data_IF_893178436414
#
_entry.id   IF_893178436414
#
_cell.length_a   1.000
_cell.length_b   1.000
_cell.length_c   1.000
_cell.angle_alpha   90.00
_cell.angle_beta   90.00
_cell.angle_gamma   90.00
#
_symmetry.space_group_name_H-M   'P 1'
#
loop_
_entity.id
_entity.type
_entity.pdbx_description
1 polymer ?
#
# COMPACT_ATOMS: atom_id res chain seq x y z
N UNK A 1 -4.20 24.56 -40.37
CA UNK A 1 -3.44 22.75 -40.64
C UNK A 1 -3.03 22.11 -39.45
N UNK A 2 -2.66 22.32 -38.61
CA UNK A 2 -1.69 21.51 -37.32
C UNK A 2 -2.77 20.87 -36.34
N UNK A 3 -4.38 21.72 -36.36
CA UNK A 3 -5.41 21.31 -35.35
C UNK A 3 -6.13 20.04 -36.28
N UNK A 4 -6.44 20.14 -37.68
CA UNK A 4 -6.87 18.90 -38.21
C UNK A 4 -6.17 18.10 -38.44
N UNK A 5 -4.86 17.85 -38.43
CA UNK A 5 -3.83 16.65 -38.18
C UNK A 5 -4.42 16.00 -36.94
N UNK A 6 -4.14 16.80 -35.71
CA UNK A 6 -4.52 16.37 -34.67
C UNK A 6 -5.91 15.42 -34.37
N UNK A 7 -7.05 15.91 -34.95
CA UNK A 7 -8.40 15.62 -34.74
C UNK A 7 -8.25 14.22 -35.69
N UNK A 8 -7.77 13.87 -36.94
CA UNK A 8 -7.91 12.88 -37.79
C UNK A 8 -6.56 11.87 -37.22
N UNK A 9 -5.79 12.07 -36.51
CA UNK A 9 -4.80 10.98 -36.01
C UNK A 9 -5.46 10.62 -34.95
N UNK A 10 -6.01 11.50 -33.97
CA UNK A 10 -7.08 10.14 -32.83
C UNK A 10 -8.49 9.86 -33.29
N UNK A 11 -9.28 10.40 -33.93
CA UNK A 11 -9.84 9.32 -34.80
C UNK A 11 -9.73 8.12 -35.20
N UNK A 12 -8.69 8.32 -35.82
CA UNK A 12 -8.72 6.56 -36.21
C UNK A 12 -8.40 5.15 -35.37
N UNK A 13 -7.90 6.19 -34.18
CA UNK A 13 -7.91 5.05 -32.90
C UNK A 13 -9.00 5.08 -31.65
N UNK A 14 -10.35 5.45 -32.41
CA UNK A 14 -11.29 5.48 -31.67
C UNK A 14 -12.35 4.54 -32.09
N UNK A 15 -12.52 3.41 -32.69
CA UNK A 15 -13.40 2.71 -33.21
C UNK A 15 -13.13 1.47 -33.31
N UNK A 16 -13.30 0.69 -31.83
CA UNK A 16 -13.30 -0.94 -31.96
C UNK A 16 -14.10 -2.13 -32.64
N UNK A 17 -13.78 -1.97 -33.67
CA UNK A 17 -14.75 -3.12 -34.67
C UNK A 17 -14.49 -4.19 -34.40
N UNK A 18 -15.25 -5.63 -33.82
CA UNK A 18 -15.68 -6.98 -34.03
C UNK A 18 -14.41 -7.48 -34.35
N UNK A 19 -13.50 -7.93 -33.14
CA UNK A 19 -12.84 -9.59 -33.28
C UNK A 19 -13.35 -10.21 -31.78
N UNK A 20 -12.68 -11.38 -31.65
CA UNK A 20 -13.68 -12.35 -31.02
C UNK A 20 -12.12 -12.31 -29.40
N UNK A 21 -10.83 -11.30 -30.03
CA UNK A 21 -10.43 -11.46 -29.18
C UNK A 21 -10.49 -9.45 -29.07
N UNK A 22 -10.50 -9.03 -28.05
CA UNK A 22 -10.58 -7.62 -27.36
C UNK A 22 -9.28 -6.91 -27.94
N UNK A 23 -8.85 -6.04 -28.03
CA UNK A 23 -7.87 -5.25 -28.19
C UNK A 23 -7.04 -5.48 -26.99
N UNK A 24 -7.36 -4.98 -25.95
CA UNK A 24 -6.38 -5.70 -24.51
C UNK A 24 -5.77 -6.96 -24.56
N UNK A 25 -6.30 -7.88 -24.87
CA UNK A 25 -6.08 -9.19 -25.17
C UNK A 25 -5.20 -9.00 -26.11
N UNK A 26 -4.99 -8.59 -27.13
CA UNK A 26 -3.40 -8.26 -28.57
C UNK A 26 -2.69 -7.78 -27.82
N UNK A 27 -3.07 -6.54 -27.01
CA UNK A 27 -1.67 -6.11 -26.07
C UNK A 27 -1.08 -7.09 -25.03
N UNK A 28 -1.70 -7.48 -24.56
CA UNK A 28 -1.69 -8.61 -23.52
C UNK A 28 -0.14 -9.80 -23.87
N UNK A 29 -0.86 -9.94 -25.17
CA UNK A 29 -0.51 -11.36 -26.16
C UNK A 29 1.02 -10.69 -26.35
N UNK A 30 1.30 -9.55 -26.93
CA UNK A 30 2.41 -8.93 -27.50
C UNK A 30 3.38 -8.96 -25.97
N UNK A 31 2.62 -8.46 -24.83
CA UNK A 31 3.69 -8.47 -23.45
C UNK A 31 3.82 -9.48 -23.36
N UNK A 32 3.28 -10.58 -23.53
CA UNK A 32 4.02 -12.07 -22.92
C UNK A 32 5.23 -12.57 -23.59
N UNK A 33 4.72 -12.57 -25.46
CA UNK A 33 5.68 -12.98 -26.33
C UNK A 33 7.15 -12.31 -25.62
N UNK A 34 7.07 -10.66 -25.44
CA UNK A 34 8.18 -10.00 -25.57
C UNK A 34 8.84 -10.65 -24.18
N UNK A 35 8.45 -10.87 -22.88
CA UNK A 35 8.74 -11.58 -21.41
C UNK A 35 9.31 -12.64 -21.82
N UNK A 36 8.58 -13.52 -22.17
CA UNK A 36 9.12 -15.21 -22.89
C UNK A 36 10.33 -14.82 -23.48
N UNK A 37 10.55 -14.00 -24.27
CA UNK A 37 11.48 -13.72 -25.23
C UNK A 37 12.70 -13.25 -24.58
N UNK A 38 12.61 -12.20 -24.11
CA UNK A 38 13.65 -11.41 -22.85
C UNK A 38 14.10 -12.14 -22.05
N UNK A 39 13.32 -13.43 -21.70
CA UNK A 39 13.74 -14.32 -20.61
C UNK A 39 13.29 -13.55 -18.98
N UNK A 40 12.32 -12.73 -18.62
CA UNK A 40 12.38 -11.95 -17.73
C UNK A 40 12.15 -13.05 -16.89
N UNK A 41 11.15 -13.78 -16.62
CA UNK A 41 10.80 -14.67 -15.78
C UNK A 41 10.55 -15.84 -16.17
N UNK A 42 10.47 -16.85 -15.37
CA UNK A 42 10.24 -17.86 -16.11
C UNK A 42 8.65 -18.09 -16.95
N UNK A 43 8.37 -18.57 -18.15
CA UNK A 43 7.21 -18.27 -19.07
C UNK A 43 5.55 -18.35 -18.63
N UNK A 44 5.69 -19.50 -17.81
CA UNK A 44 3.95 -20.00 -17.26
C UNK A 44 3.78 -18.52 -15.82
N UNK A 45 4.85 -17.67 -15.39
CA UNK A 45 4.68 -16.35 -14.87
C UNK A 45 5.11 -15.11 -15.61
N UNK A 46 5.39 -15.46 -17.01
CA UNK A 46 4.91 -14.59 -18.06
C UNK A 46 3.86 -14.25 -18.44
N UNK A 47 2.75 -15.12 -18.36
CA UNK A 47 1.36 -15.25 -18.62
C UNK A 47 0.39 -14.74 -17.05
N UNK A 48 1.23 -15.36 -16.16
CA UNK A 48 0.03 -15.10 -14.85
C UNK A 48 0.47 -13.06 -14.90
N UNK A 49 1.28 -12.68 -14.80
CA UNK A 49 1.58 -11.35 -14.31
C UNK A 49 0.80 -11.12 -15.40
N UNK A 50 0.97 -11.00 -16.40
CA UNK A 50 0.33 -10.23 -17.54
C UNK A 50 -0.71 -10.27 -17.58
N UNK A 51 -1.42 -11.55 -17.53
CA UNK A 51 -3.09 -11.41 -17.06
C UNK A 51 -3.62 -10.58 -15.93
N UNK A 52 -2.82 -10.78 -14.61
CA UNK A 52 -3.07 -10.10 -13.07
C UNK A 52 -3.14 -8.42 -14.06
N UNK A 53 -2.16 -8.06 -14.31
CA UNK A 53 -2.09 -6.28 -14.58
C UNK A 53 -2.60 -5.80 -15.81
N UNK A 54 -2.99 -6.65 -16.94
CA UNK A 54 -3.10 -6.19 -18.53
C UNK A 54 -4.45 -5.12 -18.17
N UNK A 55 -5.35 -5.09 -17.32
CA UNK A 55 -6.59 -4.38 -17.22
C UNK A 55 -6.03 -2.35 -16.06
N UNK A 56 -5.22 -3.05 -15.42
CA UNK A 56 -5.38 -1.78 -14.69
C UNK A 56 -4.09 -0.58 -15.51
N UNK A 57 -2.94 -1.57 -16.51
CA UNK A 57 -1.56 -1.07 -16.68
C UNK A 57 -2.37 -0.32 -18.22
N UNK A 58 -3.59 -1.04 -18.90
CA UNK A 58 -3.73 -0.89 -19.99
C UNK A 58 -4.92 0.44 -19.84
N UNK A 59 -5.66 0.68 -18.98
CA UNK A 59 -6.57 1.93 -18.15
C UNK A 59 -5.80 2.52 -17.86
N UNK A 60 -4.68 2.55 -17.24
CA UNK A 60 -3.46 3.90 -16.81
C UNK A 60 -3.11 4.75 -17.76
N UNK A 61 -2.62 3.26 -19.17
CA UNK A 61 -2.24 4.23 -20.02
C UNK A 61 -3.14 4.98 -20.41
N UNK A 62 -4.19 4.06 -21.46
CA UNK A 62 -5.83 5.03 -21.48
C UNK A 62 -5.90 6.60 -21.02
N UNK A 63 -5.46 6.48 -19.66
CA UNK A 63 -5.91 7.89 -18.81
C UNK A 63 -5.03 8.63 -18.74
N UNK A 64 -3.58 8.47 -19.36
CA UNK A 64 -2.30 9.08 -18.83
C UNK A 64 -1.72 9.47 -20.75
N UNK A 65 -0.83 8.20 -20.61
CA UNK A 65 -0.05 8.68 -21.77
C UNK A 65 -0.45 8.89 -23.26
N UNK A 66 -1.60 7.98 -23.62
CA UNK A 66 -2.19 7.73 -24.87
C UNK A 66 -3.55 9.34 -24.81
N UNK A 67 -3.82 9.43 -23.57
CA UNK A 67 -4.78 10.97 -23.47
C UNK A 67 -4.40 11.77 -25.09
N UNK A 68 -5.89 12.39 -25.76
CA UNK A 68 -5.33 13.09 -26.64
C UNK A 68 -4.52 14.09 -26.56
N UNK A 69 -4.99 15.02 -25.44
CA UNK A 69 -3.94 15.85 -25.08
C UNK A 69 -2.92 15.97 -24.49
N UNK A 70 -2.61 15.05 -23.94
CA UNK A 70 -1.14 14.64 -23.42
C UNK A 70 -0.47 14.25 -24.46
N UNK A 71 -0.91 13.02 -25.37
CA UNK A 71 0.18 12.91 -26.47
C UNK A 71 0.12 13.53 -27.59
N UNK A 72 -0.79 14.67 -27.89
CA UNK A 72 -0.77 15.73 -28.59
C UNK A 72 0.23 16.96 -28.42
N UNK A 73 0.49 17.05 -26.68
CA UNK A 73 0.96 18.49 -26.30
C UNK A 73 2.03 17.80 -26.35
N UNK A 74 2.52 16.42 -25.80
CA UNK A 74 4.21 15.91 -26.04
C UNK A 74 4.81 16.33 -27.74
N UNK A 75 3.77 15.49 -28.74
CA UNK A 75 4.71 15.47 -29.72
C UNK A 75 4.33 16.51 -30.62
N UNK A 76 3.19 17.73 -30.55
CA UNK A 76 3.34 19.12 -31.32
C UNK A 76 3.19 19.88 -30.45
N UNK A 77 3.12 19.92 -28.98
CA UNK A 77 3.43 21.52 -28.46
C UNK A 77 2.56 21.69 -27.54
N UNK A 78 2.62 22.79 -26.96
CA UNK A 78 2.04 23.09 -25.98
C UNK A 78 0.42 23.89 -26.90
N UNK A 79 0.51 24.22 -27.83
CA UNK A 79 -0.75 24.42 -28.77
C UNK A 79 -1.21 23.45 -29.44
N UNK A 80 -1.24 22.52 -29.30
CA UNK A 80 -1.73 21.17 -29.38
C UNK A 80 -2.06 20.36 -28.36
N UNK A 81 -1.92 20.67 -26.83
CA UNK A 81 -2.48 20.00 -25.78
C UNK A 81 -1.45 20.43 -24.85
N UNK A 82 -1.41 19.41 -23.84
CA UNK A 82 -0.44 19.67 -22.38
C UNK A 82 0.10 18.39 -21.69
N UNK A 83 1.44 17.86 -21.99
CA UNK A 83 1.90 16.88 -21.36
C UNK A 83 2.20 17.16 -19.86
N UNK A 84 1.45 16.59 -18.77
CA UNK A 84 1.63 16.84 -17.69
C UNK A 84 2.10 15.41 -17.10
N UNK A 85 2.05 14.21 -17.24
CA UNK A 85 2.79 12.96 -16.86
C UNK A 85 4.09 13.52 -15.70
N UNK A 86 4.14 13.16 -14.30
CA UNK A 86 5.25 13.59 -13.72
C UNK A 86 5.46 14.91 -13.35
N UNK A 87 4.82 15.93 -13.99
CA UNK A 87 5.55 17.33 -13.76
C UNK A 87 5.40 17.91 -12.41
N UNK A 88 6.31 19.37 -11.47
CA UNK A 88 6.61 19.30 -10.87
C UNK A 88 5.19 19.73 -10.14
N UNK A 89 5.56 19.98 -8.84
CA UNK A 89 3.70 20.30 -8.45
C UNK A 89 4.41 20.88 -6.52
N UNK A 90 3.92 21.54 -6.53
CA UNK A 90 3.68 22.34 -4.86
C UNK A 90 3.00 22.35 -4.00
N UNK A 91 3.25 22.16 -2.66
CA UNK A 91 1.99 22.69 -1.79
C UNK A 91 2.55 24.30 -1.15
N UNK A 92 1.32 24.51 -0.77
CA UNK A 92 1.32 26.11 -0.65
C UNK A 92 1.56 25.47 1.13
N UNK A 93 2.15 26.12 1.92
CA UNK A 93 2.18 26.05 3.39
C UNK A 93 1.55 27.28 3.98
N UNK A 94 0.99 27.46 5.21
CA UNK A 94 0.27 28.45 5.71
C UNK A 94 1.31 29.55 6.17
N UNK A 95 0.35 31.17 5.82
CA UNK A 95 1.13 32.11 6.00
C UNK A 95 2.14 32.24 7.63
N UNK A 96 1.38 31.26 8.17
CA UNK A 96 2.18 31.62 9.78
C UNK A 96 3.76 31.00 9.90
N UNK A 97 4.26 31.81 10.38
CA UNK A 97 5.75 32.31 10.55
C UNK A 97 6.20 30.56 11.14
N UNK A 98 6.85 30.51 10.40
CA UNK A 98 7.79 29.29 11.07
C UNK A 98 8.46 29.16 12.64
N UNK A 99 8.02 28.66 13.64
CA UNK A 99 8.81 28.99 14.63
C UNK A 99 10.21 28.98 15.06
N UNK A 100 10.77 29.31 15.92
CA UNK A 100 12.55 29.50 16.13
C UNK A 100 12.37 27.84 16.37
N UNK A 101 13.65 27.20 15.72
CA UNK A 101 13.85 25.87 16.25
C UNK A 101 14.66 26.08 17.05
N UNK A 102 13.79 25.21 18.22
CA UNK A 102 14.55 24.71 19.34
C UNK A 102 14.99 23.00 19.64
N UNK A 103 15.93 22.89 19.70
CA UNK A 103 16.41 21.53 19.87
C UNK A 103 15.81 21.10 21.05
N UNK A 104 15.26 19.45 20.85
CA UNK A 104 14.50 18.88 22.29
C UNK A 104 15.28 18.89 23.29
N UNK A 105 14.87 18.82 24.64
CA UNK A 105 15.71 18.90 25.62
C UNK A 105 15.76 17.20 26.22
N UNK A 106 17.13 16.89 26.87
CA UNK A 106 16.98 15.43 27.54
C UNK A 106 16.08 15.64 28.24
N UNK A 107 15.55 13.71 28.73
CA UNK A 107 14.70 13.90 29.71
C UNK A 107 15.40 14.18 30.99
N UNK A 108 14.64 14.78 31.63
CA UNK A 108 15.22 14.82 32.99
C UNK A 108 15.44 13.18 34.00
N UNK A 109 16.02 12.90 35.00
CA UNK A 109 16.36 11.99 35.62
C UNK A 109 15.14 10.84 35.80
N UNK A 110 14.47 9.92 36.10
CA UNK A 110 12.88 9.48 36.09
C UNK A 110 11.85 9.74 35.43
N UNK A 111 12.55 10.45 34.17
CA UNK A 111 11.00 10.81 33.43
C UNK A 111 10.72 9.50 32.86
N UNK A 112 8.77 9.57 32.72
CA UNK A 112 8.27 8.05 32.30
C UNK A 112 8.87 8.00 30.90
N UNK A 113 8.98 6.51 30.63
CA UNK A 113 9.54 6.11 29.48
C UNK A 113 8.59 5.37 28.54
N UNK A 114 8.06 5.42 27.46
CA UNK A 114 7.15 4.97 26.32
C UNK A 114 8.25 3.92 25.30
N UNK A 115 7.78 2.74 25.59
CA UNK A 115 7.38 1.57 24.83
C UNK A 115 6.92 0.99 23.94
N UNK A 116 7.65 1.67 22.39
CA UNK A 116 6.60 1.26 21.47
C UNK A 116 7.28 -0.55 20.64
N UNK A 117 6.33 -1.19 20.55
CA UNK A 117 6.61 -2.72 19.76
C UNK A 117 6.76 -1.88 18.10
N UNK A 118 7.49 -2.35 17.17
CA UNK A 118 7.14 -1.57 15.73
C UNK A 118 7.15 -3.32 14.70
N UNK A 119 6.24 -3.36 14.04
CA UNK A 119 6.39 -4.36 13.23
C UNK A 119 5.92 -3.68 11.98
N UNK A 120 7.08 -4.40 10.56
CA UNK A 120 6.90 -4.06 9.43
C UNK A 120 7.04 -5.33 8.57
N UNK A 121 6.58 -5.61 7.25
CA UNK A 121 7.19 -6.23 6.71
C UNK A 121 6.72 -7.99 6.70
N UNK A 122 5.52 -8.29 7.07
CA UNK A 122 5.49 -9.92 7.64
C UNK A 122 5.39 -10.76 6.71
N UNK A 123 4.92 -10.09 5.24
CA UNK A 123 5.02 -11.08 4.48
C UNK A 123 4.88 -12.55 4.81
N UNK A 124 3.31 -12.96 4.75
CA UNK A 124 3.07 -14.24 5.52
C UNK A 124 2.70 -14.78 3.86
N UNK A 125 3.50 -15.83 3.80
CA UNK A 125 3.16 -16.77 2.61
C UNK A 125 2.16 -17.94 3.30
N UNK A 126 0.91 -17.69 2.35
CA UNK A 126 0.25 -18.94 2.88
C UNK A 126 0.57 -20.53 2.52
N UNK A 127 1.24 -20.14 1.39
CA UNK A 127 1.67 -21.47 0.71
C UNK A 127 3.43 -21.98 1.11
N UNK A 128 3.81 -21.14 1.81
CA UNK A 128 5.32 -22.28 2.38
C UNK A 128 5.43 -23.44 2.83
N UNK A 129 6.37 -24.03 2.55
CA UNK A 129 6.56 -25.58 2.61
C UNK A 129 7.88 -25.68 2.70
N UNK A 130 8.18 -26.25 4.13
CA UNK A 130 9.17 -26.82 4.77
C UNK A 130 9.31 -28.01 3.89
N UNK A 131 10.86 -28.03 3.52
CA UNK A 131 11.24 -29.31 2.32
C UNK A 131 11.38 -28.74 1.21
N UNK A 132 10.38 -27.86 0.58
CA UNK A 132 10.36 -27.70 -0.67
C UNK A 132 11.97 -26.84 -1.14
N UNK A 133 12.37 -26.38 -2.79
CA UNK A 133 13.01 -26.06 -2.62
C UNK A 133 13.27 -24.46 -2.68
N UNK A 134 14.53 -24.10 -1.73
CA UNK A 134 14.58 -22.50 -1.67
C UNK A 134 15.26 -21.69 -2.80
N UNK A 135 15.52 -23.09 -3.86
CA UNK A 135 16.21 -22.13 -5.23
C UNK A 135 15.79 -22.68 -6.40
N UNK A 136 14.68 -22.12 -6.30
CA UNK A 136 13.34 -22.46 -7.65
C UNK A 136 14.15 -21.35 -8.50
N UNK A 137 13.43 -21.06 -10.07
CA UNK A 137 13.74 -20.39 -11.15
C UNK A 137 12.59 -19.16 -10.92
N UNK A 138 11.49 -19.16 -9.92
CA UNK A 138 10.41 -18.28 -9.96
C UNK A 138 10.82 -17.30 -8.82
N UNK A 139 10.67 -15.80 -8.86
CA UNK A 139 10.95 -14.64 -7.89
C UNK A 139 10.62 -14.89 -6.68
N UNK A 140 9.63 -16.40 -5.94
CA UNK A 140 9.48 -16.34 -4.28
C UNK A 140 9.70 -17.84 -4.76
N UNK A 141 10.39 -18.36 -3.74
CA UNK A 141 10.13 -19.94 -3.13
C UNK A 141 9.79 -20.26 -1.80
N UNK A 142 10.44 -21.66 -1.69
CA UNK A 142 10.02 -21.87 -0.52
C UNK A 142 8.68 -22.63 -0.11
N UNK A 143 7.47 -22.67 -1.21
CA UNK A 143 6.55 -23.09 -1.45
C UNK A 143 5.83 -23.72 -2.70
N UNK A 144 4.73 -24.12 -2.46
CA UNK A 144 3.47 -25.00 -3.19
C UNK A 144 4.39 -24.13 -4.75
N UNK A 145 4.20 -25.45 -6.12
CA UNK A 145 5.28 -24.90 -7.05
C UNK A 145 7.08 -24.53 -7.05
N UNK A 146 7.63 -24.61 -6.52
CA UNK A 146 8.86 -24.41 -5.68
C UNK A 146 9.47 -25.47 -6.57
N UNK A 147 9.15 -26.82 -6.05
CA UNK A 147 9.88 -28.18 -6.58
C UNK A 147 10.77 -28.66 -5.21
N UNK A 148 11.30 -29.38 -5.35
CA UNK A 148 12.21 -30.23 -4.09
C UNK A 148 13.57 -29.91 -4.72
N UNK A 149 14.34 -29.63 -3.23
CA UNK A 149 15.80 -29.51 -3.64
C UNK A 149 16.51 -30.56 -4.29
N UNK A 150 17.21 -30.09 -5.48
CA UNK A 150 18.72 -31.47 -6.10
C UNK A 150 19.00 -32.02 -4.96
N UNK A 151 20.15 -33.31 -5.52
CA UNK A 151 20.49 -33.85 -4.73
C UNK A 151 21.67 -33.09 -4.11
N UNK A 152 21.80 -33.07 -2.76
CA UNK A 152 23.03 -32.49 -1.80
C UNK A 152 22.42 -31.04 -1.30
N UNK A 153 21.23 -30.42 -1.78
CA UNK A 153 21.14 -29.58 -1.46
C UNK A 153 20.08 -29.60 0.01
N UNK A 154 19.86 -28.60 0.85
CA UNK A 154 19.13 -28.84 2.26
C UNK A 154 17.55 -28.03 0.88
N UNK A 155 16.36 -28.42 1.74
CA UNK A 155 15.17 -28.10 1.18
C UNK A 155 14.89 -26.72 2.21
N UNK A 156 13.88 -26.21 2.31
CA UNK A 156 13.42 -24.48 2.72
C UNK A 156 13.14 -25.45 4.23
N UNK A 157 13.71 -24.20 5.33
CA UNK A 157 13.70 -24.69 6.61
C UNK A 157 12.11 -24.63 7.03
N UNK A 158 12.21 -24.98 8.21
CA UNK A 158 10.68 -25.24 9.03
C UNK A 158 10.37 -23.78 9.55
N UNK A 159 10.75 -22.81 9.68
CA UNK A 159 10.50 -21.56 10.07
C UNK A 159 10.72 -20.22 9.45
N UNK A 160 11.65 -20.76 8.40
CA UNK A 160 11.95 -19.94 7.30
C UNK A 160 13.23 -20.23 6.52
N UNK A 161 13.83 -19.53 5.65
CA UNK A 161 15.00 -19.84 5.00
C UNK A 161 15.80 -18.36 4.60
N UNK A 162 17.09 -18.75 4.47
CA UNK A 162 17.96 -17.64 4.12
C UNK A 162 17.97 -17.63 2.40
N UNK A 163 16.43 -17.24 1.39
CA UNK A 163 16.41 -17.36 0.18
C UNK A 163 15.93 -16.63 -0.12
N UNK A 164 15.34 -16.28 -1.25
CA UNK A 164 14.07 -15.44 -1.93
C UNK A 164 12.81 -16.46 -1.26
N UNK A 165 12.38 -16.50 -0.14
CA UNK A 165 11.05 -17.14 0.80
C UNK A 165 10.85 -15.45 1.31
N UNK A 166 9.44 -16.27 1.67
CA UNK A 166 8.78 -15.20 2.57
C UNK A 166 8.40 -15.96 3.74
N UNK A 167 7.69 -15.83 5.23
CA UNK A 167 7.06 -16.41 6.48
C UNK A 167 6.16 -17.19 6.06
N UNK A 168 6.47 -18.56 6.84
CA UNK A 168 4.87 -19.57 7.06
C UNK A 168 4.22 -18.52 8.54
N UNK A 169 3.24 -18.88 8.42
CA UNK A 169 2.04 -18.18 9.71
C UNK A 169 3.00 -18.98 11.15
N UNK A 170 3.90 -19.87 11.18
CA UNK A 170 3.77 -20.84 12.19
C UNK A 170 5.01 -19.22 13.07
N UNK A 171 6.28 -18.96 12.05
CA UNK A 171 7.03 -17.88 12.32
C UNK A 171 6.39 -16.61 12.86
N UNK A 172 5.34 -16.31 12.31
CA UNK A 172 4.74 -15.28 13.14
C UNK A 172 3.69 -15.26 14.26
N UNK A 173 3.04 -16.66 14.41
CA UNK A 173 3.16 -17.21 15.42
C UNK A 173 4.20 -16.91 16.61
N UNK A 174 5.64 -17.78 16.35
CA UNK A 174 6.10 -17.55 17.51
C UNK A 174 6.98 -16.11 18.10
N UNK A 175 7.12 -15.36 16.63
CA UNK A 175 7.18 -13.97 16.91
C UNK A 175 6.25 -13.48 18.11
N UNK A 176 4.85 -13.58 17.57
CA UNK A 176 4.16 -12.85 18.82
C UNK A 176 3.93 -13.82 20.04
N UNK A 177 3.86 -14.95 19.63
CA UNK A 177 3.48 -15.79 21.26
C UNK A 177 4.95 -15.30 22.56
N UNK A 178 6.40 -14.68 21.73
CA UNK A 178 7.23 -14.27 22.50
C UNK A 178 7.38 -13.14 23.06
N UNK A 179 6.36 -11.81 22.14
CA UNK A 179 6.34 -10.56 22.65
C UNK A 179 5.27 -10.12 23.66
N UNK A 180 4.22 -11.10 24.09
CA UNK A 180 3.82 -11.11 25.19
C UNK A 180 4.39 -11.26 26.52
N UNK A 181 5.43 -11.63 26.16
CA UNK A 181 6.81 -12.14 27.79
C UNK A 181 7.77 -10.76 27.67
N UNK A 182 7.90 -9.81 26.91
CA UNK A 182 8.76 -9.07 26.86
C UNK A 182 9.03 -7.81 27.43
N UNK A 183 7.78 -7.55 28.73
CA UNK A 183 7.68 -6.87 29.84
C UNK A 183 6.26 -5.79 29.31
N UNK A 184 5.81 -4.87 29.79
CA UNK A 184 5.05 -3.69 29.32
C UNK A 184 4.98 -2.84 28.69
N UNK A 185 4.59 -3.08 27.48
CA UNK A 185 4.54 -2.26 26.15
C UNK A 185 3.50 -0.98 25.91
N UNK A 186 3.61 0.06 25.68
CA UNK A 186 1.98 0.73 25.60
C UNK A 186 1.54 1.11 24.33
N UNK A 187 1.84 0.87 23.10
CA UNK A 187 1.49 0.56 21.79
C UNK A 187 2.18 -0.02 20.56
N UNK A 188 1.54 0.04 19.75
CA UNK A 188 2.22 -0.90 18.80
C UNK A 188 2.36 -0.01 16.98
N UNK A 189 2.99 -0.07 16.62
CA UNK A 189 3.16 0.59 14.87
C UNK A 189 3.58 -0.74 14.00
N UNK A 190 2.62 -0.57 12.95
CA UNK A 190 2.46 -1.51 12.23
C UNK A 190 2.25 -1.17 10.96
N UNK A 191 3.73 -1.38 10.19
CA UNK A 191 3.45 -0.24 9.11
C UNK A 191 3.26 -1.35 7.58
N UNK A 192 2.40 -2.47 7.72
CA UNK A 192 1.83 -3.17 6.47
C UNK A 192 2.59 -4.05 5.97
N UNK A 193 2.63 -4.38 4.40
CA UNK A 193 3.39 -5.29 3.84
C UNK A 193 3.20 -6.83 4.64
N UNK A 194 1.77 -7.35 4.54
CA UNK A 194 0.84 -8.42 5.30
C UNK A 194 1.07 -9.47 4.24
N UNK A 195 0.85 -9.31 2.80
CA UNK A 195 1.13 -10.92 2.03
C UNK A 195 2.33 -10.67 1.29
N UNK A 196 2.37 -12.17 0.72
CA UNK A 196 3.57 -12.21 0.50
C UNK A 196 4.07 -12.27 -0.96
N UNK A 197 4.92 -12.15 -1.46
CA UNK A 197 5.63 -11.88 -3.09
C UNK A 197 5.23 -12.54 -4.43
N UNK A 198 4.17 -13.34 -3.63
CA UNK A 198 3.71 -14.18 -4.94
C UNK A 198 2.95 -13.16 -5.91
N UNK A 199 3.32 -12.10 -6.44
CA UNK A 199 2.65 -11.05 -6.76
C UNK A 199 2.19 -11.07 -8.17
N UNK A 200 2.64 -12.52 -8.92
CA UNK A 200 2.29 -12.96 -10.33
C UNK A 200 0.35 -13.88 -10.00
N UNK A 201 0.29 -14.16 -9.00
CA UNK A 201 -0.71 -15.30 -8.23
C UNK A 201 -1.34 -14.37 -7.19
N UNK A 202 -2.13 -13.47 -7.49
CA UNK A 202 -2.41 -13.29 -5.81
C UNK A 202 -4.24 -12.53 -6.32
N UNK A 203 -5.53 -12.68 -6.12
CA UNK A 203 -6.80 -12.63 -6.10
C UNK A 203 -7.12 -11.48 -4.80
N UNK A 204 -8.33 -10.75 -4.65
CA UNK A 204 -8.74 -9.80 -3.97
C UNK A 204 -8.40 -10.92 -2.41
N UNK A 205 -9.25 -12.02 -2.67
CA UNK A 205 -9.64 -12.84 -1.52
C UNK A 205 -8.25 -13.02 -0.91
N UNK A 206 -7.15 -13.34 -1.36
CA UNK A 206 -6.01 -13.97 -0.67
C UNK A 206 -5.71 -12.76 -0.27
N UNK A 207 -5.61 -11.49 -0.09
CA UNK A 207 -5.01 -10.41 0.00
C UNK A 207 -6.36 -10.02 1.55
N UNK A 208 -7.28 -10.25 1.07
CA UNK A 208 -8.42 -9.51 2.42
C UNK A 208 -8.25 -11.36 3.31
N UNK A 209 -7.84 -11.99 2.82
CA UNK A 209 -7.13 -13.33 4.04
C UNK A 209 -5.64 -12.91 4.51
N UNK A 210 -5.10 -12.66 3.74
CA UNK A 210 -3.65 -12.21 4.55
C UNK A 210 -4.19 -11.07 5.56
N UNK A 211 -5.19 -9.93 5.10
CA UNK A 211 -5.14 -9.16 6.21
C UNK A 211 -5.78 -9.90 7.67
N UNK A 212 -7.30 -10.41 7.48
CA UNK A 212 -7.95 -10.53 8.25
C UNK A 212 -7.49 -11.62 8.93
N UNK A 213 -6.10 -12.29 8.62
CA UNK A 213 -5.41 -13.63 9.72
C UNK A 213 -4.61 -12.79 10.33
N UNK A 214 -4.12 -12.03 9.64
CA UNK A 214 -2.39 -11.31 10.47
C UNK A 214 -3.34 -10.61 11.68
N UNK A 215 -3.96 -9.54 11.27
CA UNK A 215 -4.93 -8.79 12.36
C UNK A 215 -5.73 -9.27 13.27
N UNK A 216 -6.19 -10.47 13.40
CA UNK A 216 -6.58 -11.30 13.75
C UNK A 216 -5.71 -12.22 14.99
N UNK A 217 -4.34 -12.13 14.57
CA UNK A 217 -3.07 -12.79 15.23
C UNK A 217 -2.96 -11.91 16.31
N UNK A 218 -2.53 -10.78 15.36
CA UNK A 218 -1.78 -9.71 16.22
C UNK A 218 -3.05 -9.01 17.33
N UNK A 219 -3.86 -9.48 17.34
CA UNK A 219 -5.53 -9.20 18.44
C UNK A 219 -5.38 -10.21 19.31
N UNK A 220 -5.11 -11.71 18.95
CA UNK A 220 -4.91 -12.49 19.80
C UNK A 220 -3.76 -12.07 20.47
N UNK A 221 -2.94 -12.34 20.13
CA UNK A 221 -1.65 -12.21 21.21
C UNK A 221 -1.42 -10.63 22.04
N UNK A 222 -1.30 -9.43 21.33
CA UNK A 222 -1.36 -8.11 21.70
C UNK A 222 -2.40 -7.24 22.53
N UNK A 223 -3.26 -8.51 22.40
CA UNK A 223 -4.85 -8.26 23.60
C UNK A 223 -5.19 -6.64 23.42
N UNK A 224 -5.38 -5.95 24.29
CA UNK A 224 -5.71 -4.35 25.28
C UNK A 224 -4.88 -3.59 23.84
N UNK A 225 -3.39 -3.96 23.94
CA UNK A 225 -2.68 -2.64 23.09
C UNK A 225 -3.27 -2.25 22.24
N UNK A 226 -2.92 -1.31 22.28
CA UNK A 226 -3.65 -0.23 20.59
C UNK A 226 -2.27 -0.67 19.51
N UNK A 227 -3.22 -0.70 18.30
CA UNK A 227 -2.51 -0.97 17.15
C UNK A 227 -2.29 0.14 16.32
N UNK A 228 -1.51 0.85 15.79
CA UNK A 228 -1.67 1.80 14.77
C UNK A 228 -0.82 1.31 13.53
N UNK A 229 -1.69 0.97 13.04
CA UNK A 229 -1.84 -0.21 11.34
C UNK A 229 -1.48 1.70 9.98
N UNK A 230 -0.45 0.92 9.64
CA UNK A 230 -0.29 1.64 7.77
C UNK A 230 -0.46 0.82 6.83
N UNK A 231 -0.50 1.45 5.85
CA UNK A 231 -1.13 0.64 4.51
C UNK A 231 0.07 0.51 3.74
N UNK A 232 0.75 -0.71 3.51
CA UNK A 232 2.13 -1.09 2.40
C UNK A 232 1.97 -1.10 0.95
N UNK A 233 2.62 -1.71 0.15
CA UNK A 233 2.43 -1.46 -0.89
C UNK A 233 1.75 -3.11 -1.57
N UNK A 234 2.21 -4.06 -0.46
CA UNK A 234 1.59 -5.66 -0.91
C UNK A 234 0.39 -5.58 -0.58
N UNK A 235 -0.17 -4.91 0.13
CA UNK A 235 -1.66 -5.04 0.49
C UNK A 235 -2.78 -4.69 -0.86
N UNK A 236 -2.12 -4.68 -1.86
CA UNK A 236 -3.08 -4.51 -2.99
C UNK A 236 -3.02 -5.37 -4.10
N UNK A 237 -4.25 -6.26 -5.07
CA UNK A 237 -3.65 -6.64 -5.72
C UNK A 237 -4.27 -6.16 -7.65
N UNK A 238 -3.47 -5.58 -8.26
CA UNK A 238 -2.08 -6.27 -8.59
C UNK A 238 -1.10 -5.18 -7.54
N UNK A 239 0.09 -5.87 -7.35
CA UNK A 239 0.91 -5.14 -6.33
C UNK A 239 1.23 -3.63 -6.60
N UNK A 240 1.28 -3.05 -5.47
CA UNK A 240 1.39 -1.52 -6.33
C UNK A 240 0.01 -0.74 -6.84
N UNK A 241 -0.46 -1.29 -6.89
CA UNK A 241 -2.45 -0.49 -7.52
C UNK A 241 -2.84 -0.16 -6.28
N UNK A 242 -2.74 1.24 -6.08
CA UNK A 242 -3.51 1.92 -5.14
C UNK A 242 -4.14 3.61 -6.56
N UNK A 243 -4.96 3.20 -6.65
CA UNK A 243 -6.03 3.83 -7.54
C UNK A 243 -6.77 5.43 -6.73
N UNK A 244 -6.14 6.35 -7.14
CA UNK A 244 -6.52 7.73 -6.13
C UNK A 244 -8.04 7.99 -6.11
N UNK A 245 -8.60 8.22 -5.22
CA UNK A 245 -9.79 8.61 -4.78
C UNK A 245 -10.68 8.97 -6.18
N UNK A 246 -10.45 10.16 -6.64
CA UNK A 246 -10.70 9.94 -8.28
C UNK A 246 -11.16 9.18 -8.92
N UNK A 247 -10.88 7.88 -8.85
CA UNK A 247 -11.09 6.57 -9.19
C UNK A 247 -12.26 5.67 -8.71
N UNK A 248 -13.59 5.52 -9.69
CA UNK A 248 -14.43 4.59 -8.38
C UNK A 248 -14.86 3.13 -9.62
N UNK A 249 -15.96 2.95 -8.48
CA UNK A 249 -16.31 1.63 -8.96
C UNK A 249 -15.36 0.59 -8.93
N UNK A 250 -15.15 -0.40 -9.58
CA UNK A 250 -15.06 -1.92 -9.19
C UNK A 250 -13.09 -1.77 -9.00
N UNK A 251 -12.82 -0.41 -10.13
CA UNK A 251 -11.28 -0.41 -10.29
C UNK A 251 -10.55 0.49 -9.15
N UNK A 252 -11.41 1.04 -8.43
CA UNK A 252 -10.85 1.33 -7.09
C UNK A 252 -10.43 0.77 -5.73
N UNK A 253 -9.58 1.21 -4.76
CA UNK A 253 -8.92 0.68 -3.76
C UNK A 253 -9.92 0.09 -2.66
N UNK A 254 -11.77 1.11 -3.24
CA UNK A 254 -12.58 0.78 -2.25
C UNK A 254 -12.78 -0.50 -1.47
N UNK A 255 -12.66 -1.51 -2.04
CA UNK A 255 -12.64 -3.09 -1.82
C UNK A 255 -11.72 -3.21 -0.62
N UNK A 256 -10.48 -3.18 -0.37
CA UNK A 256 -9.29 -3.25 0.47
C UNK A 256 -9.51 -1.88 1.71
N UNK A 257 -9.84 -0.69 1.70
CA UNK A 257 -9.89 0.48 2.09
C UNK A 257 -10.84 -0.26 3.41
N UNK A 258 -11.91 -0.82 3.11
CA UNK A 258 -13.40 -0.93 3.65
C UNK A 258 -12.74 -2.07 4.40
N UNK A 259 -12.46 -3.34 3.97
CA UNK A 259 -11.88 -4.42 4.78
C UNK A 259 -11.04 -4.13 5.63
N UNK A 260 -10.11 -3.23 5.78
CA UNK A 260 -8.94 -2.58 6.78
C UNK A 260 -9.85 -1.56 7.67
N UNK A 261 -10.80 -1.18 6.85
CA UNK A 261 -11.66 -0.14 8.60
C UNK A 261 -12.14 -1.14 9.15
N UNK A 262 -12.85 -1.93 8.70
CA UNK A 262 -13.38 -3.51 9.69
C UNK A 262 -12.76 -4.03 10.32
N UNK A 263 -11.87 -4.78 9.80
CA UNK A 263 -10.70 -5.54 10.34
C UNK A 263 -9.78 -4.37 11.66
N UNK A 264 -9.88 -3.15 11.61
CA UNK A 264 -9.26 -2.16 12.18
C UNK A 264 -9.69 -1.33 12.81
N UNK A 265 -11.25 -1.44 13.42
CA UNK A 265 -12.44 -1.28 14.13
C UNK A 265 -12.24 -0.85 15.51
N UNK A 266 -11.40 -2.13 15.94
CA UNK A 266 -10.99 -2.08 16.92
C UNK A 266 -10.11 -0.96 17.90
N UNK A 267 -9.04 -0.41 16.93
CA UNK A 267 -7.77 0.13 17.45
C UNK A 267 -7.62 1.03 17.09
N UNK A 268 -8.97 1.45 16.07
CA UNK A 268 -8.93 3.25 15.44
C UNK A 268 -10.17 3.53 15.54
N UNK A 269 -10.16 5.47 16.36
CA UNK A 269 -11.19 5.85 16.18
C UNK A 269 -12.24 6.17 14.93
N UNK A 270 -13.63 6.35 14.85
CA UNK A 270 -14.17 6.45 14.54
C UNK A 270 -13.79 7.72 13.01
N UNK A 271 -13.21 8.40 13.21
CA UNK A 271 -12.69 9.79 12.52
C UNK A 271 -11.71 9.34 11.90
N UNK A 272 -10.86 8.36 12.36
CA UNK A 272 -9.27 7.71 11.55
C UNK A 272 -10.38 6.65 10.41
N UNK A 273 -11.20 5.37 11.20
CA UNK A 273 -11.94 5.10 9.81
C UNK A 273 -12.40 5.89 8.76
N UNK A 274 -13.33 6.88 9.15
CA UNK A 274 -13.70 7.16 8.08
C UNK A 274 -12.78 7.80 6.76
N UNK A 275 -11.60 8.27 7.55
CA UNK A 275 -10.09 9.05 6.86
C UNK A 275 -9.44 7.79 6.11
N UNK A 276 -9.46 6.42 6.43
CA UNK A 276 -8.76 5.57 5.84
C UNK A 276 -9.55 4.42 4.90
N UNK A 277 -11.09 4.56 4.98
CA UNK A 277 -12.21 4.28 3.78
C UNK A 277 -11.97 4.81 2.47
N UNK A 278 -10.95 6.49 2.58
CA UNK A 278 -11.12 6.98 1.57
C UNK A 278 -10.08 7.71 1.16
N UNK A 279 -9.07 7.59 1.49
CA UNK A 279 -7.69 7.64 1.87
C UNK A 279 -6.47 6.97 2.21
N UNK A 280 -5.71 6.44 1.69
CA UNK A 280 -4.28 6.42 2.34
C UNK A 280 -3.64 6.46 3.57
N UNK A 281 -4.30 7.36 4.34
CA UNK A 281 -3.78 8.71 5.90
C UNK A 281 -4.68 8.62 6.27
N UNK A 282 -5.24 8.16 7.51
CA UNK A 282 -5.77 7.91 8.41
C UNK A 282 -4.96 8.95 9.60
N UNK A 283 -5.81 10.24 10.24
CA UNK A 283 -5.23 10.79 11.01
C UNK A 283 -6.00 10.12 12.46
N UNK A 284 -4.78 9.67 13.60
CA UNK A 284 -5.46 8.47 14.81
C UNK A 284 -4.82 9.84 15.87
N UNK A 285 -5.41 10.57 16.87
CA UNK A 285 -5.17 11.39 17.75
C UNK A 285 -4.96 9.99 18.75
N UNK A 286 -3.15 10.31 19.60
CA UNK A 286 -3.14 9.36 20.33
C UNK A 286 -3.85 9.91 21.91
N UNK A 287 -3.74 8.86 23.05
CA UNK A 287 -3.64 9.81 24.53
C UNK A 287 -3.06 10.49 24.81
N UNK A 288 -3.16 11.76 25.60
CA UNK A 288 -2.22 12.60 25.86
C UNK A 288 -1.03 13.69 24.59
N UNK A 289 -2.15 14.02 23.70
CA UNK A 289 -2.06 15.28 23.10
C UNK A 289 -0.48 14.82 22.25
N UNK A 290 -0.33 13.90 21.65
CA UNK A 290 0.50 13.34 20.51
C UNK A 290 -0.28 12.85 19.43
N UNK A 291 -0.29 13.80 18.32
CA UNK A 291 -1.01 13.14 16.77
C UNK A 291 -0.12 12.88 16.33
N UNK A 292 -0.57 11.17 16.21
CA UNK A 292 -0.06 10.20 15.29
C UNK A 292 -0.30 10.63 13.82
N UNK A 293 0.41 10.44 12.41
CA UNK A 293 -0.23 10.39 11.38
C UNK A 293 0.28 9.25 11.23
N UNK A 294 -0.75 9.16 10.04
CA UNK A 294 -0.22 7.01 9.79
C UNK A 294 -0.17 7.73 8.20
N UNK A 295 0.90 7.47 7.81
CA UNK A 295 0.72 7.64 6.04
C UNK A 295 1.40 6.08 5.54
N UNK A 296 -0.18 5.74 4.25
CA UNK A 296 0.34 5.17 3.59
C UNK A 296 1.29 5.45 2.19
N UNK A 297 2.58 5.14 2.12
CA UNK A 297 3.30 5.07 1.27
C UNK A 297 2.75 4.10 0.41
N UNK A 298 2.22 4.53 -0.81
CA UNK A 298 2.22 3.48 -2.46
C UNK A 298 3.28 4.08 -2.78
N UNK A 299 4.72 3.58 -3.69
CA UNK A 299 5.60 3.91 -4.13
C UNK A 299 5.09 4.36 -5.83
N UNK A 300 3.93 4.68 -5.86
CA UNK A 300 3.87 5.46 -7.37
C UNK A 300 3.25 6.83 -6.55
N UNK A 301 3.29 8.28 -7.18
CA UNK A 301 2.88 8.99 -7.11
C UNK A 301 1.53 9.22 -7.99
N UNK A 302 0.62 10.09 -7.74
CA UNK A 302 -0.29 10.54 -8.60
C UNK A 302 -0.06 10.91 -9.79
N UNK A 303 -0.73 10.04 -10.85
CA UNK A 303 -0.18 10.91 -12.19
C UNK A 303 -0.68 12.37 -12.76
N UNK A 304 -1.90 12.51 -11.52
CA UNK A 304 -2.06 14.32 -11.66
C UNK A 304 -2.08 14.88 -10.76
N UNK A 305 -1.70 15.98 -10.58
CA UNK A 305 -0.92 17.40 -10.30
C UNK A 305 -2.38 18.06 -9.20
N UNK A 306 -3.59 17.87 -9.73
CA UNK A 306 -4.61 18.72 -9.52
C UNK A 306 -5.71 18.25 -8.49
N UNK A 307 -4.97 17.90 -7.40
CA UNK A 307 -5.41 17.94 -6.11
C UNK A 307 -5.95 19.28 -5.25
N UNK A 308 -7.15 19.94 -5.39
CA UNK A 308 -7.16 21.18 -4.50
C UNK A 308 -6.70 20.44 -2.77
N UNK A 309 -6.49 21.54 -2.56
CA UNK A 309 -5.81 21.42 -1.70
C UNK A 309 -7.44 21.19 -0.33
N UNK A 310 -7.13 19.99 0.96
CA UNK A 310 -8.41 20.25 1.58
C UNK A 310 -8.60 21.48 2.83
N UNK A 311 -9.82 22.37 2.68
CA UNK A 311 -9.81 23.26 3.48
C UNK A 311 -9.76 23.10 4.95
N UNK A 312 -8.69 23.74 5.39
CA UNK A 312 -8.38 23.44 6.79
C UNK A 312 -9.04 24.31 7.88
N UNK A 313 -9.99 23.67 8.24
CA UNK A 313 -10.66 24.49 9.82
C UNK A 313 -9.44 24.61 11.06
N UNK A 314 -9.12 25.66 11.61
CA UNK A 314 -8.61 25.49 12.57
C UNK A 314 -8.94 24.60 13.81
N UNK A 315 -8.19 23.91 13.93
CA UNK A 315 -8.74 23.65 15.51
C UNK A 315 -9.21 24.56 16.67
N UNK A 316 -10.56 24.35 17.17
CA UNK A 316 -10.73 25.35 18.59
C UNK A 316 -9.37 25.76 19.40
N UNK A 317 -9.71 26.35 20.19
CA UNK A 317 -8.85 26.78 21.74
C UNK A 317 -9.02 26.10 22.23
N UNK A 318 -8.28 25.39 23.20
CA UNK A 318 -8.29 24.48 24.07
C UNK A 318 -9.64 25.41 25.13
N UNK A 319 -10.79 24.47 25.69
CA UNK A 319 -11.54 25.13 26.55
C UNK A 319 -10.62 25.88 27.61
N UNK A 320 -10.69 27.15 28.52
CA UNK A 320 -10.15 26.91 29.84
C UNK A 320 -10.71 25.60 30.91
N UNK A 321 -9.76 25.49 31.18
CA UNK A 321 -10.20 24.49 32.80
C UNK A 321 -10.18 24.84 34.13
N UNK A 322 -11.60 25.03 34.74
CA UNK A 322 -12.38 25.24 35.77
C UNK A 322 -11.72 24.94 36.66
N UNK A 323 -10.74 26.09 37.33
CA UNK A 323 -10.37 26.06 38.75
C UNK A 323 -11.21 26.03 39.86
N UNK A 324 -11.14 24.42 40.50
CA UNK A 324 -11.72 24.58 41.96
C UNK A 324 -10.90 25.09 42.73
N UNK A 325 -11.73 26.02 42.99
CA UNK A 325 -11.28 26.62 44.16
C UNK A 325 -12.14 26.45 45.49
N UNK A 326 -12.26 25.41 46.27
CA UNK A 326 -12.86 25.28 47.20
C UNK A 326 -12.12 24.99 48.38
N UNK A 327 -11.41 26.02 49.15
CA UNK A 327 -10.72 25.78 50.61
C UNK A 327 -12.14 25.54 51.46
N UNK A 328 -11.78 24.81 52.61
CA UNK A 328 -12.98 24.84 53.31
C UNK A 328 -12.51 26.08 54.61
N UNK A 329 -13.48 26.58 55.18
CA UNK A 329 -13.69 27.95 56.17
C UNK A 329 -12.90 27.19 57.58
N UNK A 330 -12.36 28.00 57.93
CA UNK A 330 -12.02 28.08 58.90
C UNK A 330 -10.73 29.25 59.24
#
# INVERSE_FOLDING_TARGET
>A
NGLLWCSSLLSHYGNPSHSTFTNAERVAGVAVVICERLRLVPDPICSQVVELFKHDVITAWIGSVLRPDEACGLLLGSTCGRWDIYSDWNISLPATPKPPVLPPKPPHPGAPQLRLLFLTDIHWDREYIPGSSAQCKEPLCCRAGSGWPGRGRRGAGQWGDYSKCDLPLRTVHSLLKQLGGQGALDAVYWTGDIPAHNIWHQSRDDQLTALTTITGLLRQYLGKLHVYPAVGNHESTPVNSFPPPFIHGNQSSTWLYSAMSEAWAHWLPPSALHTLRYKLHPRVPLPRSLPCLLQGVSQNPPLRSNLQPPSYLPCPPPSPIPTSSSGPNL
#
